data_IF_939054768332
#
_entry.id   IF_939054768332
#
_cell.length_a   1.000
_cell.length_b   1.000
_cell.length_c   1.000
_cell.angle_alpha   90.00
_cell.angle_beta   90.00
_cell.angle_gamma   90.00
#
_symmetry.space_group_name_H-M   'P 1'
#
loop_
_entity.id
_entity.type
_entity.pdbx_description
1 polymer ?
#
# COMPACT_ATOMS: atom_id res chain seq x y z
N UNK A 1 23.10 -55.17 -11.02
CA UNK A 1 22.25 -54.62 -11.18
C UNK A 1 22.52 -53.17 -10.94
N UNK A 2 22.32 -52.18 -11.55
CA UNK A 2 22.96 -50.82 -11.94
C UNK A 2 21.36 -50.23 -12.37
N UNK A 3 21.77 -49.27 -10.51
CA UNK A 3 20.50 -48.72 -10.21
C UNK A 3 20.57 -47.08 -11.56
N UNK A 4 20.00 -46.80 -12.38
CA UNK A 4 20.08 -45.52 -12.83
C UNK A 4 19.21 -44.50 -11.94
N UNK A 5 19.94 -43.69 -11.82
CA UNK A 5 19.17 -42.28 -11.20
C UNK A 5 18.71 -41.77 -12.64
N UNK A 6 17.34 -41.86 -12.82
CA UNK A 6 16.89 -40.53 -13.52
C UNK A 6 17.40 -39.05 -12.71
N UNK A 7 18.03 -38.42 -13.96
CA UNK A 7 18.39 -36.91 -14.43
C UNK A 7 17.27 -36.28 -14.20
N UNK A 8 17.15 -35.30 -13.66
CA UNK A 8 15.66 -34.52 -13.94
C UNK A 8 15.65 -34.05 -15.05
N UNK A 9 14.56 -34.24 -15.87
CA UNK A 9 14.71 -33.60 -17.35
C UNK A 9 14.15 -32.40 -17.25
N UNK A 10 15.45 -31.35 -17.36
CA UNK A 10 14.87 -29.67 -17.44
C UNK A 10 13.83 -29.79 -18.49
N UNK A 11 12.59 -29.38 -17.85
CA UNK A 11 11.76 -28.86 -18.61
C UNK A 11 11.78 -27.22 -19.22
N UNK A 12 11.58 -27.24 -20.63
CA UNK A 12 11.62 -25.60 -21.19
C UNK A 12 10.67 -24.46 -19.84
N UNK A 13 10.23 -24.94 -18.74
CA UNK A 13 9.40 -24.14 -17.88
C UNK A 13 10.18 -24.12 -16.54
N UNK A 14 11.32 -22.73 -16.61
CA UNK A 14 12.32 -22.52 -15.65
C UNK A 14 12.13 -23.31 -14.15
N UNK A 15 13.24 -23.42 -13.20
CA UNK A 15 13.81 -23.95 -12.03
C UNK A 15 11.99 -24.24 -11.50
N UNK A 16 12.11 -25.95 -11.14
CA UNK A 16 11.03 -26.24 -10.38
C UNK A 16 11.06 -25.86 -8.94
N UNK A 17 10.06 -24.67 -8.78
CA UNK A 17 9.61 -24.29 -7.57
C UNK A 17 9.60 -25.11 -6.77
N UNK A 18 9.87 -25.56 -5.55
CA UNK A 18 8.97 -26.29 -4.64
C UNK A 18 7.83 -25.88 -3.63
N UNK A 19 6.88 -26.04 -4.69
CA UNK A 19 5.47 -25.19 -3.79
C UNK A 19 5.51 -25.02 -2.50
N UNK A 20 6.07 -25.98 -1.30
CA UNK A 20 6.04 -25.49 0.02
C UNK A 20 6.94 -24.25 0.00
N UNK A 21 8.00 -24.12 -0.96
CA UNK A 21 8.97 -22.86 -0.29
C UNK A 21 8.08 -21.58 -1.07
N UNK A 22 7.47 -21.82 -1.94
CA UNK A 22 6.01 -20.41 -2.55
C UNK A 22 5.52 -20.58 -1.86
N UNK A 23 3.99 -21.04 -1.42
CA UNK A 23 3.56 -21.19 0.20
C UNK A 23 3.76 -20.49 0.99
N UNK A 24 5.08 -20.95 1.57
CA UNK A 24 6.17 -20.33 2.87
C UNK A 24 6.04 -18.72 2.78
N UNK A 25 6.78 -18.34 1.58
CA UNK A 25 7.09 -17.10 0.84
C UNK A 25 5.49 -16.53 0.74
N UNK A 26 4.52 -16.80 0.01
CA UNK A 26 3.69 -15.79 0.13
C UNK A 26 2.93 -15.57 1.33
N UNK A 27 2.82 -16.68 1.89
CA UNK A 27 2.19 -16.42 3.75
C UNK A 27 3.20 -15.17 4.75
N UNK A 28 4.29 -15.75 4.79
CA UNK A 28 5.10 -14.74 5.13
C UNK A 28 5.03 -13.51 4.85
N UNK A 29 5.08 -13.42 3.51
CA UNK A 29 4.64 -11.74 2.59
C UNK A 29 3.31 -11.17 2.62
N UNK A 30 2.05 -12.05 3.19
CA UNK A 30 0.64 -11.76 3.47
C UNK A 30 0.75 -10.76 4.32
N UNK A 31 1.52 -11.40 5.48
CA UNK A 31 1.26 -11.38 7.13
C UNK A 31 1.95 -10.24 7.05
N UNK A 32 3.09 -9.96 6.56
CA UNK A 32 3.78 -8.52 6.78
C UNK A 32 3.14 -7.74 6.01
N UNK A 33 2.71 -7.81 5.01
CA UNK A 33 1.58 -6.64 4.21
C UNK A 33 0.02 -6.35 5.01
N UNK A 34 -0.19 -7.19 5.66
CA UNK A 34 -1.27 -7.22 6.35
C UNK A 34 -0.80 -6.30 7.71
N UNK A 35 0.11 -6.32 8.24
CA UNK A 35 0.78 -5.67 9.25
C UNK A 35 0.99 -4.08 9.13
N UNK A 36 1.52 -3.69 7.98
CA UNK A 36 1.77 -3.07 7.39
C UNK A 36 0.53 -1.85 6.77
N UNK A 37 -0.51 -2.51 5.91
CA UNK A 37 -1.41 -2.13 5.81
C UNK A 37 -2.73 -1.74 6.99
N UNK A 38 -2.71 -2.50 8.05
CA UNK A 38 -3.37 -2.22 8.90
C UNK A 38 -2.77 -0.99 9.65
N UNK A 39 -1.41 -0.61 10.21
CA UNK A 39 -0.94 0.54 10.66
C UNK A 39 -1.10 1.71 10.36
N UNK A 40 -1.24 1.71 8.57
CA UNK A 40 -1.66 2.59 7.20
C UNK A 40 -2.80 3.24 7.24
N UNK A 41 -3.60 1.74 7.27
CA UNK A 41 -5.26 2.36 7.31
C UNK A 41 -6.26 2.90 9.00
N UNK A 42 -5.65 2.39 9.91
CA UNK A 42 -5.36 2.73 11.14
C UNK A 42 -5.04 4.18 11.38
N UNK A 43 -4.14 4.18 10.95
CA UNK A 43 -3.63 5.91 10.85
C UNK A 43 -4.51 7.10 10.14
N UNK A 44 -4.73 6.75 8.83
CA UNK A 44 -5.73 7.16 7.45
C UNK A 44 -6.99 7.89 8.49
N UNK A 45 -7.53 6.78 9.06
CA UNK A 45 -9.23 6.23 9.48
C UNK A 45 -9.19 7.47 10.94
N UNK A 46 -8.33 7.27 11.50
CA UNK A 46 -7.79 8.50 12.51
C UNK A 46 -7.58 9.97 12.35
N UNK A 47 -7.06 10.00 11.42
CA UNK A 47 -6.64 11.15 10.65
C UNK A 47 -7.75 11.91 10.16
N UNK A 48 -8.67 11.25 9.56
CA UNK A 48 -9.53 11.68 9.09
C UNK A 48 -11.19 11.93 10.07
N UNK A 49 -10.71 11.39 11.05
CA UNK A 49 -11.91 11.33 11.81
C UNK A 49 -11.67 11.53 13.46
N UNK A 50 -10.56 11.79 13.54
CA UNK A 50 -10.26 11.62 15.40
C UNK A 50 -8.97 12.83 15.54
N UNK A 51 -7.98 12.94 14.93
CA UNK A 51 -6.56 13.67 15.18
C UNK A 51 -6.46 15.12 15.13
N UNK A 52 -7.51 15.56 14.33
CA UNK A 52 -7.66 16.82 14.14
C UNK A 52 -7.88 17.97 15.19
N UNK A 53 -9.43 16.84 15.78
CA UNK A 53 -9.80 17.93 17.01
C UNK A 53 -8.55 17.19 18.49
N UNK A 54 -8.06 16.15 18.21
CA UNK A 54 -7.48 15.43 19.47
C UNK A 54 -5.46 16.70 19.25
N UNK A 55 -5.27 16.85 18.22
CA UNK A 55 -3.80 17.17 18.29
C UNK A 55 -3.34 18.60 17.86
N UNK A 56 -4.76 19.09 17.08
CA UNK A 56 -4.43 20.31 15.97
C UNK A 56 -5.68 21.39 16.21
N UNK A 57 -6.47 21.14 17.34
CA UNK A 57 -7.32 21.96 17.38
C UNK A 57 -7.47 23.49 17.11
N UNK A 58 -6.11 24.35 17.68
CA UNK A 58 -5.76 25.90 17.79
C UNK A 58 -6.26 26.17 15.81
N UNK A 59 -5.74 25.06 14.97
CA UNK A 59 -5.91 25.54 13.44
C UNK A 59 -7.31 25.49 13.03
N UNK A 60 -8.24 25.57 13.75
CA UNK A 60 -9.63 25.55 13.35
C UNK A 60 -9.98 23.93 12.56
N UNK A 61 -11.47 23.71 12.16
CA UNK A 61 -12.40 22.59 11.87
C UNK A 61 -11.04 21.97 10.44
N UNK A 62 -10.98 22.55 9.37
CA UNK A 62 -10.39 22.35 7.90
C UNK A 62 -8.65 22.24 8.17
N UNK A 63 -8.37 23.69 8.83
CA UNK A 63 -7.04 22.97 9.10
C UNK A 63 -6.55 22.34 10.03
N UNK A 64 -7.14 21.82 11.18
CA UNK A 64 -6.91 20.76 11.77
C UNK A 64 -6.88 19.52 10.92
N UNK A 65 -7.73 18.85 9.87
CA UNK A 65 -7.66 17.64 9.21
C UNK A 65 -6.79 17.41 8.48
N UNK A 66 -6.44 18.92 7.48
CA UNK A 66 -5.58 19.27 6.51
C UNK A 66 -3.81 18.92 7.24
N UNK A 67 -4.15 19.23 8.47
CA UNK A 67 -3.05 19.45 9.37
C UNK A 67 -2.32 17.33 10.38
N UNK A 68 -3.54 17.23 10.41
CA UNK A 68 -3.64 15.35 10.56
C UNK A 68 -3.31 14.82 8.98
N UNK A 69 -3.93 15.25 7.93
CA UNK A 69 -3.37 14.11 7.03
C UNK A 69 -1.90 14.77 6.58
N UNK A 70 -1.68 16.32 6.63
CA UNK A 70 0.19 16.16 6.78
C UNK A 70 1.06 15.20 7.17
N UNK A 71 0.67 15.01 8.71
CA UNK A 71 1.74 13.78 9.17
C UNK A 71 1.09 12.70 8.71
N UNK A 72 0.32 12.53 7.85
CA UNK A 72 -0.10 10.94 7.54
C UNK A 72 0.66 11.52 6.05
N UNK A 73 0.98 12.49 4.79
CA UNK A 73 2.22 12.38 4.26
C UNK A 73 3.05 12.67 4.76
N UNK A 74 3.85 12.95 5.81
CA UNK A 74 5.09 12.85 6.20
C UNK A 74 6.01 11.68 6.18
N UNK A 75 4.78 10.79 7.01
CA UNK A 75 5.21 9.18 7.04
C UNK A 75 5.33 8.07 5.26
N UNK A 76 4.55 8.77 4.47
CA UNK A 76 4.70 8.21 3.19
C UNK A 76 6.26 8.96 2.40
N UNK A 77 6.49 10.66 3.25
CA UNK A 77 7.89 11.13 2.14
C UNK A 77 9.26 10.68 3.07
N UNK A 78 8.88 9.62 4.43
CA UNK A 78 10.04 8.95 4.65
C UNK A 78 10.19 7.80 4.40
N UNK A 79 9.31 7.24 3.57
CA UNK A 79 9.80 6.06 3.14
C UNK A 79 10.75 5.54 2.00
N UNK A 80 10.75 6.71 1.27
CA UNK A 80 12.07 6.23 0.01
C UNK A 80 13.71 6.44 1.31
N UNK A 81 13.40 6.90 2.33
CA UNK A 81 14.53 6.98 2.85
C UNK A 81 15.21 5.61 3.46
N UNK A 82 14.15 5.02 3.82
CA UNK A 82 14.45 3.49 4.50
C UNK A 82 15.27 2.81 3.71
N UNK A 83 15.50 3.06 2.22
CA UNK A 83 16.35 2.06 1.38
C UNK A 83 17.97 2.44 1.76
N UNK A 84 17.96 3.73 2.12
CA UNK A 84 19.42 4.28 2.25
C UNK A 84 19.77 4.08 3.63
N UNK A 85 19.16 3.95 4.97
CA UNK A 85 18.93 4.03 5.77
C UNK A 85 19.73 2.57 6.38
N UNK A 86 18.40 1.69 6.27
CA UNK A 86 18.30 -0.03 6.43
C UNK A 86 19.27 -0.52 5.01
N UNK A 87 19.86 0.29 3.82
CA UNK A 87 20.72 -0.26 3.26
C UNK A 87 21.78 -0.53 4.11
N UNK A 88 22.58 0.60 4.38
CA UNK A 88 23.55 1.01 5.32
C UNK A 88 23.73 -0.21 5.92
N UNK A 89 22.45 -0.36 7.05
CA UNK A 89 22.83 -1.23 8.52
C UNK A 89 22.79 -2.85 8.28
N UNK A 90 22.14 -2.80 6.37
CA UNK A 90 21.94 -4.40 6.23
C UNK A 90 23.71 -4.57 5.60
N UNK A 91 24.37 -4.03 5.34
CA UNK A 91 25.20 -4.48 4.63
C UNK A 91 26.39 -4.65 5.75
N UNK A 92 26.59 -3.80 6.67
CA UNK A 92 26.83 -4.09 7.99
C UNK A 92 26.41 -5.14 9.06
N UNK A 93 25.80 -5.04 9.42
CA UNK A 93 25.20 -5.81 9.89
C UNK A 93 24.07 -7.22 9.68
N UNK A 94 23.80 -7.50 8.66
CA UNK A 94 23.68 -8.25 7.76
C UNK A 94 21.81 -8.18 7.78
N UNK A 95 21.33 -8.68 6.51
CA UNK A 95 19.61 -8.73 6.05
C UNK A 95 18.59 -8.83 7.17
N UNK A 96 18.73 -10.15 7.63
CA UNK A 96 17.61 -10.17 8.85
C UNK A 96 17.93 -9.54 10.12
N UNK A 97 19.22 -8.88 10.29
CA UNK A 97 18.90 -7.64 11.62
C UNK A 97 17.99 -6.04 10.74
N UNK A 98 18.13 -5.91 9.34
CA UNK A 98 17.18 -4.62 8.57
C UNK A 98 15.98 -5.34 9.08
N UNK A 99 15.64 -6.29 8.82
CA UNK A 99 13.83 -7.06 8.94
C UNK A 99 13.74 -6.77 9.86
N UNK A 100 14.27 -7.33 11.36
CA UNK A 100 13.42 -7.43 12.65
C UNK A 100 13.63 -6.17 13.25
N UNK A 101 14.34 -4.97 12.28
CA UNK A 101 14.67 -3.51 13.09
C UNK A 101 13.60 -2.24 12.31
N UNK A 102 13.46 -3.23 10.88
CA UNK A 102 12.11 -1.97 10.20
C UNK A 102 10.94 -2.35 10.80
N UNK A 103 10.32 -4.04 11.12
CA UNK A 103 9.25 -4.43 11.83
C UNK A 103 9.22 -3.91 13.51
N UNK A 104 10.49 -3.97 14.05
CA UNK A 104 10.33 -3.04 15.64
C UNK A 104 10.14 -1.80 15.15
N UNK A 105 10.38 -0.90 14.61
CA UNK A 105 10.83 0.46 14.51
C UNK A 105 9.43 0.98 14.10
N UNK A 106 8.93 0.18 12.81
CA UNK A 106 7.39 0.43 12.69
C UNK A 106 6.52 0.29 13.70
N UNK A 107 6.30 -0.60 13.88
CA UNK A 107 5.39 -1.51 15.13
C UNK A 107 5.33 -0.53 16.49
N UNK A 108 6.60 -0.15 17.38
CA UNK A 108 6.61 0.47 18.63
C UNK A 108 6.32 1.93 18.06
N UNK A 109 6.83 2.34 16.79
CA UNK A 109 5.93 3.91 16.55
C UNK A 109 4.35 3.99 16.62
N UNK A 110 3.90 2.75 16.03
CA UNK A 110 2.58 2.81 16.04
C UNK A 110 2.29 2.25 17.49
N UNK A 111 2.79 1.86 18.02
CA UNK A 111 2.07 1.51 19.51
C UNK A 111 2.58 3.02 20.25
N UNK A 112 3.56 3.40 20.01
CA UNK A 112 3.67 4.84 21.20
C UNK A 112 2.85 5.72 20.89
N UNK A 113 2.44 5.77 18.93
CA UNK A 113 1.30 6.87 18.77
C UNK A 113 0.12 6.64 20.17
N UNK A 114 -0.67 5.52 19.96
CA UNK A 114 -1.69 5.05 21.34
C UNK A 114 -1.33 5.98 22.46
N UNK A 115 0.02 6.34 23.00
CA UNK A 115 0.12 6.71 24.09
C UNK A 115 0.23 8.23 24.42
N UNK A 116 0.06 8.69 23.03
CA UNK A 116 0.44 10.31 23.00
C UNK A 116 0.06 10.98 23.40
N UNK A 117 0.11 12.54 24.44
CA UNK A 117 -0.86 13.44 25.04
C UNK A 117 -1.45 14.07 23.90
N UNK A 118 -2.48 14.37 24.42
CA UNK A 118 -3.67 15.14 23.43
C UNK A 118 -3.04 16.25 23.20
N UNK A 119 -3.59 17.75 22.96
CA UNK A 119 -3.13 19.20 22.56
C UNK A 119 -3.59 19.71 24.34
N UNK A 120 -4.96 19.06 24.29
CA UNK A 120 -5.36 19.79 25.74
C UNK A 120 -4.32 19.39 27.12
N UNK A 121 -3.76 17.86 26.87
CA UNK A 121 -2.62 17.71 27.96
C UNK A 121 -1.39 18.25 28.25
N UNK A 122 -0.85 18.34 26.47
CA UNK A 122 0.84 18.66 26.89
C UNK A 122 0.73 19.98 25.45
N UNK A 123 -0.36 20.71 25.09
CA UNK A 123 -0.27 21.40 23.68
C UNK A 123 0.36 20.67 22.47
N UNK A 124 0.74 21.67 21.88
CA UNK A 124 2.04 21.56 20.97
C UNK A 124 2.75 20.47 20.78
N UNK A 125 3.34 20.31 21.98
CA UNK A 125 3.77 18.30 22.17
C UNK A 125 3.69 17.69 21.67
N UNK A 126 2.45 17.27 21.99
CA UNK A 126 1.75 15.94 21.27
C UNK A 126 1.81 16.13 19.42
N UNK A 127 1.61 17.49 19.09
CA UNK A 127 1.75 16.99 17.59
C UNK A 127 3.46 16.92 17.34
N UNK A 128 3.94 17.36 17.80
CA UNK A 128 5.53 16.72 17.86
C UNK A 128 5.68 15.59 17.85
N UNK A 129 5.32 14.85 18.27
CA UNK A 129 5.71 13.60 18.74
C UNK A 129 5.01 12.95 17.67
N UNK A 130 3.44 13.25 17.66
CA UNK A 130 2.50 12.69 16.33
C UNK A 130 3.94 12.70 15.45
N UNK A 131 4.45 13.46 14.78
CA UNK A 131 5.09 13.97 13.80
C UNK A 131 6.46 13.24 13.70
N UNK A 132 6.89 12.90 14.76
CA UNK A 132 8.02 12.45 15.13
C UNK A 132 7.80 10.67 14.92
N UNK A 133 6.83 10.02 15.39
CA UNK A 133 6.78 8.58 15.46
C UNK A 133 5.98 8.61 13.90
N UNK A 134 5.62 9.25 13.17
CA UNK A 134 5.15 9.37 11.95
C UNK A 134 6.31 8.85 11.01
N UNK A 135 7.37 9.83 11.23
CA UNK A 135 9.02 9.53 10.15
C UNK A 135 9.45 8.05 10.83
N UNK A 136 9.47 8.00 12.10
CA UNK A 136 9.93 6.66 12.47
C UNK A 136 8.99 5.46 11.78
N UNK A 137 7.75 5.44 11.97
CA UNK A 137 6.76 4.03 11.38
C UNK A 137 7.06 4.60 10.00
N UNK A 138 7.21 5.88 8.91
CA UNK A 138 7.33 5.43 7.44
C UNK A 138 8.79 5.09 7.01
N UNK A 139 9.85 5.04 8.22
CA UNK A 139 10.90 4.62 7.86
C UNK A 139 11.07 3.11 7.94
N UNK A 140 10.50 2.77 8.75
CA UNK A 140 10.11 1.14 9.34
C UNK A 140 9.16 0.66 7.69
N UNK A 141 8.64 1.01 7.45
CA UNK A 141 7.47 0.14 5.97
C UNK A 141 7.92 -0.12 4.59
N UNK A 142 9.18 1.07 4.26
CA UNK A 142 9.46 1.07 3.19
C UNK A 142 9.92 -0.12 2.12
N UNK A 143 10.60 -0.68 2.59
CA UNK A 143 11.41 -1.99 2.05
C UNK A 143 10.37 -3.48 1.35
N UNK A 144 9.26 -3.47 2.33
CA UNK A 144 8.67 -4.59 2.20
C UNK A 144 8.22 -5.26 1.52
N UNK A 145 7.00 -4.18 0.58
CA UNK A 145 6.01 -4.83 -0.80
C UNK A 145 6.90 -4.96 -1.62
N UNK A 146 8.34 -4.10 -1.99
CA UNK A 146 8.85 -4.58 -3.28
C UNK A 146 9.79 -5.64 -3.19
N UNK A 147 10.45 -6.27 -2.05
CA UNK A 147 10.77 -7.50 -1.70
C UNK A 147 9.88 -8.57 -1.84
N UNK A 148 8.68 -8.47 -1.56
CA UNK A 148 7.77 -9.44 -1.58
C UNK A 148 6.87 -9.60 -3.24
N UNK A 149 6.63 -8.47 -3.80
CA UNK A 149 6.63 -8.16 -5.07
C UNK A 149 7.51 -9.49 -6.06
N UNK A 150 9.02 -8.82 -5.53
CA UNK A 150 10.15 -8.99 -6.59
C UNK A 150 10.15 -10.73 -6.35
N UNK A 151 9.86 -11.57 -4.79
CA UNK A 151 10.50 -12.21 -4.66
C UNK A 151 9.46 -13.40 -5.21
N UNK A 152 8.31 -13.29 -5.02
CA UNK A 152 6.94 -14.19 -5.63
C UNK A 152 6.80 -14.24 -6.89
N UNK A 153 7.68 -13.11 -8.07
CA UNK A 153 7.56 -13.05 -9.42
C UNK A 153 8.58 -13.71 -9.90
N UNK A 154 9.82 -13.90 -9.11
CA UNK A 154 10.87 -14.76 -9.66
C UNK A 154 9.99 -16.21 -9.78
N UNK A 155 9.76 -16.50 -8.25
CA UNK A 155 9.22 -18.15 -8.23
C UNK A 155 8.30 -18.70 -8.59
N UNK A 156 7.41 -17.87 -8.85
CA UNK A 156 5.83 -17.89 -9.81
C UNK A 156 6.03 -18.56 -11.12
N UNK A 157 5.47 -19.56 -11.58
CA UNK A 157 5.68 -19.94 -12.72
C UNK A 157 5.44 -19.15 -13.66
N UNK A 158 5.90 -18.90 -14.78
CA UNK A 158 5.65 -17.64 -15.96
C UNK A 158 3.86 -17.68 -16.54
N UNK A 159 2.71 -18.69 -16.23
CA UNK A 159 1.61 -18.57 -17.00
C UNK A 159 0.95 -18.10 -16.02
N UNK A 160 1.47 -18.09 -14.73
CA UNK A 160 0.27 -18.05 -13.60
C UNK A 160 1.03 -16.98 -12.43
N UNK A 161 1.91 -15.89 -12.97
CA UNK A 161 2.76 -15.12 -12.26
C UNK A 161 1.81 -14.04 -11.65
N UNK A 162 1.22 -13.43 -12.59
CA UNK A 162 -0.09 -12.36 -12.22
C UNK A 162 -0.68 -12.89 -10.85
N UNK A 163 -0.93 -14.16 -10.78
CA UNK A 163 -2.06 -15.01 -10.02
C UNK A 163 -1.20 -14.86 -8.56
N UNK A 164 -0.20 -15.26 -8.75
CA UNK A 164 1.12 -15.41 -7.66
C UNK A 164 1.36 -14.39 -7.17
N UNK A 165 2.15 -13.70 -7.76
CA UNK A 165 2.22 -12.26 -7.55
C UNK A 165 1.06 -11.56 -6.56
N UNK A 166 0.04 -11.75 -7.01
CA UNK A 166 -1.19 -10.88 -6.53
C UNK A 166 -1.81 -11.78 -4.73
N UNK A 167 -0.92 -12.79 -4.50
CA UNK A 167 -1.36 -13.01 -3.26
C UNK A 167 -0.87 -12.65 -1.76
N UNK A 168 0.11 -12.26 -2.01
CA UNK A 168 0.53 -11.32 -1.07
C UNK A 168 -0.34 -10.14 -0.37
N UNK A 169 -0.81 -9.67 -1.23
CA UNK A 169 -1.73 -8.23 -1.47
C UNK A 169 -3.25 -8.57 -1.14
N UNK A 170 -3.88 -9.80 -0.96
CA UNK A 170 -4.63 -10.44 0.05
C UNK A 170 -4.48 -9.90 1.66
N UNK A 171 -2.95 -9.94 1.86
CA UNK A 171 -2.29 -9.71 3.34
C UNK A 171 -2.70 -8.19 3.16
N UNK A 172 -2.57 -7.30 2.52
CA UNK A 172 -3.22 -5.76 2.26
C UNK A 172 -4.36 -5.56 2.46
N UNK A 173 -5.23 -6.11 2.06
CA UNK A 173 -6.67 -6.32 2.32
C UNK A 173 -7.17 -6.89 3.54
N UNK A 174 -6.64 -7.76 4.15
CA UNK A 174 -6.72 -8.15 5.65
C UNK A 174 -6.81 -6.88 6.33
N UNK A 175 -5.36 -6.58 6.60
CA UNK A 175 -4.82 -5.35 6.82
C UNK A 175 -5.97 -4.29 7.18
N UNK A 176 -6.42 -3.82 5.91
CA UNK A 176 -7.79 -2.73 5.70
C UNK A 176 -9.00 -3.34 6.18
N UNK A 177 -9.36 -4.55 6.25
CA UNK A 177 -10.44 -5.02 6.92
C UNK A 177 -10.14 -5.00 8.22
N UNK A 178 -9.31 -5.44 9.16
CA UNK A 178 -8.70 -5.24 10.63
C UNK A 178 -8.61 -3.97 11.18
N UNK A 179 -8.58 -3.07 10.07
CA UNK A 179 -8.31 -1.55 10.68
C UNK A 179 -9.59 -0.78 10.18
N UNK A 180 -10.30 -1.24 9.75
CA UNK A 180 -11.63 -0.30 9.65
C UNK A 180 -12.65 -1.20 9.97
N UNK A 181 -12.38 -2.12 10.37
CA UNK A 181 -13.25 -3.04 11.16
C UNK A 181 -13.30 -2.76 12.56
N UNK A 182 -12.23 -2.45 13.36
CA UNK A 182 -11.77 -1.96 14.32
C UNK A 182 -12.30 -0.23 15.04
N UNK A 183 -12.58 0.10 13.22
CA UNK A 183 -12.79 1.81 13.23
C UNK A 183 -14.07 1.70 13.29
N UNK A 184 -14.86 0.42 12.32
CA UNK A 184 -16.44 0.69 13.16
C UNK A 184 -17.16 -0.01 14.10
N UNK A 185 -16.00 -0.83 14.74
CA UNK A 185 -16.73 -1.13 16.08
C UNK A 185 -16.86 0.00 16.90
N UNK A 186 -15.46 0.45 17.34
CA UNK A 186 -15.47 1.64 17.83
C UNK A 186 -16.41 2.55 17.89
N UNK A 187 -16.79 3.03 16.43
CA UNK A 187 -17.95 4.25 16.00
C UNK A 187 -19.31 3.71 16.81
N UNK A 188 -19.44 2.61 17.55
CA UNK A 188 -20.82 2.03 18.28
C UNK A 188 -20.76 2.41 19.73
N UNK A 189 -19.17 2.71 19.97
CA UNK A 189 -19.03 3.76 21.73
C UNK A 189 -19.87 4.99 21.41
N UNK A 190 -19.79 5.42 22.60
CA UNK A 190 -20.34 6.89 22.98
C UNK A 190 -19.08 7.61 23.01
N UNK A 191 -19.15 9.02 21.57
CA UNK A 191 -18.82 9.63 21.31
C UNK A 191 -17.46 10.46 22.42
N UNK A 192 -17.83 10.68 23.84
CA UNK A 192 -17.45 10.95 24.74
C UNK A 192 -16.06 9.93 24.76
N UNK A 193 -16.20 8.52 25.25
CA UNK A 193 -15.30 7.51 24.93
C UNK A 193 -14.08 7.12 23.82
N UNK A 194 -15.01 7.71 22.93
CA UNK A 194 -14.43 7.42 22.05
C UNK A 194 -13.27 8.71 21.44
N UNK A 195 -13.35 9.53 21.88
CA UNK A 195 -12.36 10.50 22.17
C UNK A 195 -11.24 10.70 23.19
N UNK A 196 -11.98 10.24 24.72
CA UNK A 196 -11.56 10.49 26.05
C UNK A 196 -9.98 9.64 25.77
N UNK A 197 -10.17 7.87 25.34
CA UNK A 197 -8.64 6.92 25.44
C UNK A 197 -9.33 5.72 24.29
N UNK A 198 -10.81 5.50 23.51
CA UNK A 198 -10.48 4.61 22.69
C UNK A 198 -10.08 4.35 21.71
N UNK A 199 -9.77 5.62 20.86
CA UNK A 199 -9.09 5.85 19.62
C UNK A 199 -7.72 5.29 19.98
N UNK A 200 -7.18 5.09 21.06
CA UNK A 200 -5.93 4.68 21.67
C UNK A 200 -5.71 2.95 21.08
N UNK A 201 -6.78 2.35 21.01
CA UNK A 201 -6.41 0.71 21.64
C UNK A 201 -6.36 0.42 19.65
N UNK A 202 -6.55 0.65 18.95
CA UNK A 202 -6.29 0.74 17.55
C UNK A 202 -4.26 0.30 17.48
N UNK A 203 -4.29 1.57 17.52
CA UNK A 203 -2.57 1.65 17.72
C UNK A 203 -1.79 0.55 19.04
N UNK A 204 -2.37 0.60 20.22
CA UNK A 204 -1.85 0.04 21.18
C UNK A 204 -1.72 -1.87 20.95
N UNK A 205 -3.01 -2.31 20.35
CA UNK A 205 -2.91 -3.81 19.41
C UNK A 205 -2.04 -3.75 18.82
N UNK A 206 -1.13 -2.86 17.56
CA UNK A 206 -0.30 -2.70 17.19
C UNK A 206 0.73 -3.63 17.34
N UNK A 207 0.98 -3.86 18.80
CA UNK A 207 1.78 -4.66 19.21
C UNK A 207 1.59 -6.11 19.70
N UNK A 208 0.55 -6.37 19.29
CA UNK A 208 0.36 -8.28 19.53
C UNK A 208 0.62 -7.71 17.99
N UNK A 209 0.04 -7.27 17.05
CA UNK A 209 0.49 -7.99 15.54
C UNK A 209 1.83 -7.88 15.18
N UNK A 210 2.99 -7.23 16.00
CA UNK A 210 4.75 -7.06 15.85
C UNK A 210 5.09 -8.09 16.04
N UNK A 211 4.47 -8.67 17.29
CA UNK A 211 4.65 -9.63 18.39
C UNK A 211 4.42 -10.94 17.36
N UNK A 212 3.49 -11.09 16.63
CA UNK A 212 3.25 -12.16 15.49
C UNK A 212 4.02 -12.17 14.55
N UNK A 213 4.29 -11.38 13.60
CA UNK A 213 5.17 -10.69 12.87
C UNK A 213 6.50 -11.34 13.22
N UNK A 214 6.95 -10.59 14.21
CA UNK A 214 8.59 -11.16 14.39
C UNK A 214 8.34 -12.77 14.73
N UNK A 215 7.31 -13.17 15.37
CA UNK A 215 7.29 -14.54 15.87
C UNK A 215 7.74 -15.68 14.66
N UNK A 216 6.74 -14.98 13.18
CA UNK A 216 6.54 -15.94 12.64
C UNK A 216 8.11 -15.56 11.94
N UNK A 217 8.29 -14.76 11.63
CA UNK A 217 9.59 -14.30 10.94
C UNK A 217 11.11 -14.97 11.53
N UNK A 218 11.16 -15.10 12.74
CA UNK A 218 12.31 -15.74 13.51
C UNK A 218 12.03 -17.22 13.15
N UNK A 219 10.59 -17.79 13.27
CA UNK A 219 10.44 -19.06 12.48
C UNK A 219 11.02 -19.42 10.95
N UNK A 220 11.07 -18.49 10.31
CA UNK A 220 11.45 -19.12 8.50
C UNK A 220 12.74 -18.97 8.59
N UNK A 221 13.25 -20.46 7.98
CA UNK A 221 14.67 -20.36 7.56
C UNK A 221 14.76 -19.64 6.06
N UNK A 222 16.17 -19.24 5.96
CA UNK A 222 16.26 -17.98 4.99
C UNK A 222 15.61 -19.18 3.46
N UNK A 223 14.94 -18.57 2.50
CA UNK A 223 15.07 -19.10 1.61
C UNK A 223 16.35 -19.10 0.16
N UNK A 224 16.81 -20.62 -0.09
CA UNK A 224 17.90 -20.74 -0.57
C UNK A 224 18.21 -20.15 -1.68
N UNK A 225 17.86 -19.05 -2.55
CA UNK A 225 18.11 -18.34 -3.11
C UNK A 225 17.96 -17.14 -2.84
N UNK A 226 18.13 -16.61 -1.32
CA UNK A 226 18.86 -15.38 -0.99
C UNK A 226 20.05 -15.81 -0.17
N UNK A 227 20.24 -17.31 0.10
CA UNK A 227 21.43 -17.45 0.13
C UNK A 227 22.23 -17.98 -1.47
N UNK A 228 22.36 -17.78 -2.21
CA UNK A 228 22.81 -17.81 -3.23
C UNK A 228 23.35 -16.59 -3.64
N UNK A 229 22.23 -15.65 -3.42
CA UNK A 229 22.34 -14.21 -3.71
C UNK A 229 23.57 -13.59 -2.49
N UNK A 230 23.67 -13.77 -1.17
CA UNK A 230 24.41 -13.99 -0.57
C UNK A 230 26.12 -14.15 -1.11
N UNK A 231 26.09 -15.45 -1.65
CA UNK A 231 27.07 -15.84 -1.92
C UNK A 231 27.85 -15.24 -3.05
N UNK A 232 26.93 -14.47 -3.79
CA UNK A 232 27.24 -13.76 -4.82
C UNK A 232 27.64 -12.46 -4.74
N UNK A 233 28.85 -12.12 -3.68
CA UNK A 233 28.78 -10.24 -3.50
C UNK A 233 28.77 -9.34 -4.75
N UNK A 234 27.84 -9.31 -5.31
CA UNK A 234 27.70 -8.30 -6.19
C UNK A 234 27.34 -7.16 -5.85
N UNK A 235 27.25 -6.82 -4.94
CA UNK A 235 27.00 -5.59 -4.63
C UNK A 235 26.86 -3.93 -5.33
N UNK A 236 26.25 -3.76 -5.89
CA UNK A 236 26.21 -2.60 -7.09
C UNK A 236 26.76 -1.52 -6.50
N UNK A 237 27.44 -1.05 -6.73
CA UNK A 237 27.80 0.12 -5.89
C UNK A 237 27.06 1.30 -6.38
N UNK A 238 26.17 1.98 -6.42
CA UNK A 238 25.33 3.24 -6.35
C UNK A 238 24.47 2.41 -6.87
N UNK A 239 23.04 1.70 -6.57
CA UNK A 239 22.41 1.07 -7.56
C UNK A 239 21.22 2.16 -8.36
N UNK A 240 20.51 3.22 -6.90
CA UNK A 240 19.72 4.45 -7.22
C UNK A 240 20.47 5.48 -8.86
N UNK A 241 21.85 5.68 -9.00
CA UNK A 241 22.11 6.26 -9.85
C UNK A 241 22.60 5.42 -11.46
N UNK A 242 22.65 3.80 -10.87
CA UNK A 242 22.40 3.09 -12.28
C UNK A 242 21.33 2.83 -13.14
N UNK A 243 20.26 2.57 -12.38
CA UNK A 243 18.97 2.81 -12.42
C UNK A 243 18.46 4.16 -13.07
N UNK A 244 18.75 5.26 -12.80
CA UNK A 244 18.52 6.58 -13.36
C UNK A 244 19.11 6.64 -14.55
N UNK A 245 20.55 6.08 -15.08
CA UNK A 245 21.22 5.83 -16.24
C UNK A 245 20.16 5.20 -17.24
N UNK A 246 19.88 3.99 -16.86
CA UNK A 246 19.72 2.86 -17.49
C UNK A 246 18.07 2.41 -17.66
N UNK A 247 17.42 2.15 -17.04
CA UNK A 247 15.89 2.46 -16.32
C UNK A 247 15.57 3.30 -16.14
N UNK A 248 15.24 4.69 -16.76
CA UNK A 248 14.38 6.16 -16.30
C UNK A 248 13.27 5.60 -16.91
N UNK A 249 13.22 5.29 -18.13
CA UNK A 249 11.75 5.46 -18.73
C UNK A 249 10.96 4.37 -17.97
N UNK A 250 11.69 2.94 -17.26
CA UNK A 250 10.54 1.94 -16.72
C UNK A 250 10.47 3.01 -15.23
N UNK A 251 11.41 3.68 -14.46
CA UNK A 251 10.94 3.80 -13.41
C UNK A 251 9.58 4.89 -13.91
N UNK A 252 9.85 5.77 -14.70
CA UNK A 252 8.60 6.89 -15.35
C UNK A 252 7.00 6.03 -15.37
N UNK A 253 7.42 5.18 -16.24
CA UNK A 253 5.95 4.04 -16.20
C UNK A 253 5.57 3.47 -14.88
N UNK A 254 6.29 2.77 -14.22
CA UNK A 254 6.03 2.19 -12.84
C UNK A 254 5.30 3.49 -11.98
N UNK A 255 6.25 4.68 -12.08
CA UNK A 255 5.26 5.87 -11.30
C UNK A 255 3.71 6.08 -12.12
N UNK A 256 3.97 6.21 -13.19
CA UNK A 256 2.61 6.77 -13.77
C UNK A 256 1.62 5.93 -13.88
N UNK A 257 2.00 4.55 -13.92
CA UNK A 257 0.44 3.40 -13.21
C UNK A 257 0.49 3.70 -11.87
N UNK A 258 1.58 4.09 -11.34
CA UNK A 258 0.84 3.67 -9.82
C UNK A 258 0.07 4.77 -9.30
N UNK A 259 0.30 5.60 -10.17
CA UNK A 259 -0.58 7.61 -9.69
C UNK A 259 -2.10 7.12 -9.62
N UNK A 260 -2.78 6.41 -10.50
CA UNK A 260 -4.02 6.16 -10.67
C UNK A 260 -4.58 4.86 -9.47
N UNK A 261 -3.76 4.15 -9.54
CA UNK A 261 -4.13 2.69 -8.13
C UNK A 261 -3.81 3.06 -6.84
N UNK A 262 -2.35 4.25 -6.42
CA UNK A 262 -2.36 4.54 -5.44
C UNK A 262 -2.84 5.64 -4.68
N UNK A 263 -3.24 6.17 -5.82
CA UNK A 263 -3.87 7.59 -5.53
C UNK A 263 -5.41 7.38 -4.99
N UNK A 264 -6.03 6.78 -5.65
CA UNK A 264 -7.44 6.55 -5.85
C UNK A 264 -8.18 5.64 -4.59
N UNK A 265 -6.62 4.47 -4.45
CA UNK A 265 -7.02 4.28 -2.95
C UNK A 265 -7.06 5.17 -2.05
N UNK A 266 -6.38 6.43 -1.53
CA UNK A 266 -6.49 6.92 -0.90
C UNK A 266 -7.69 7.72 -0.96
N UNK A 267 -7.96 8.15 -2.32
CA UNK A 267 -9.07 8.86 -2.55
C UNK A 267 -10.57 8.59 -1.87
N UNK A 268 -10.78 7.21 -2.53
CA UNK A 268 -11.73 6.26 -1.64
C UNK A 268 -11.83 5.43 -0.52
N UNK A 269 -10.50 5.32 0.47
CA UNK A 269 -10.55 5.36 1.45
C UNK A 269 -10.50 6.66 2.53
N UNK A 270 -9.55 7.30 2.50
CA UNK A 270 -9.49 8.28 3.35
C UNK A 270 -9.96 9.87 3.15
N UNK A 271 -9.83 10.05 2.36
CA UNK A 271 -10.64 11.77 1.18
C UNK A 271 -11.73 11.49 1.64
N UNK A 272 -12.54 10.37 1.08
CA UNK A 272 -13.68 10.05 0.96
C UNK A 272 -14.73 9.81 1.88
N UNK A 273 -14.00 9.30 3.38
CA UNK A 273 -14.03 9.59 4.58
C UNK A 273 -14.40 11.02 5.00
N UNK A 274 -13.40 11.75 4.88
CA UNK A 274 -13.11 12.86 5.45
C UNK A 274 -14.60 13.28 4.83
N UNK A 275 -14.48 13.25 3.56
CA UNK A 275 -15.46 14.36 2.86
C UNK A 275 -17.20 14.51 3.28
N UNK A 276 -17.41 12.77 3.63
CA UNK A 276 -18.86 12.58 4.24
C UNK A 276 -19.19 12.79 5.14
N UNK A 277 -17.66 12.72 6.48
CA UNK A 277 -17.78 13.53 7.71
C UNK A 277 -17.49 14.63 8.43
N UNK A 278 -16.65 15.76 7.22
CA UNK A 278 -16.79 17.00 7.84
C UNK A 278 -17.80 17.76 8.13
N UNK A 279 -17.61 18.52 8.39
CA UNK A 279 -19.40 19.77 8.76
C UNK A 279 -19.91 20.19 7.93
N UNK A 280 -19.22 20.21 6.65
CA UNK A 280 -20.22 20.25 5.57
C UNK A 280 -20.24 19.23 4.70
N UNK A 281 -19.97 17.73 4.91
CA UNK A 281 -20.35 16.56 4.21
C UNK A 281 -21.44 16.24 4.72
N UNK A 282 -22.23 15.27 3.66
CA UNK A 282 -23.79 14.86 3.80
C UNK A 282 -23.70 14.03 5.00
N UNK A 283 -23.03 13.48 5.41
CA UNK A 283 -22.91 12.65 7.13
C UNK A 283 -22.28 13.27 7.98
N UNK A 284 -22.16 14.71 8.51
CA UNK A 284 -21.26 15.53 9.25
C UNK A 284 -21.48 14.63 10.63
N UNK A 285 -19.93 14.84 11.05
CA UNK A 285 -19.58 13.84 12.24
C UNK A 285 -19.55 12.58 12.44
N UNK A 286 -20.20 11.61 11.28
CA UNK A 286 -20.94 10.57 11.13
C UNK A 286 -19.13 9.46 11.40
N UNK A 287 -19.16 8.22 12.53
CA UNK A 287 -17.91 8.14 11.63
C UNK A 287 -18.02 6.35 12.14
N UNK A 288 -19.33 5.66 11.49
CA UNK A 288 -19.80 4.17 11.68
C UNK A 288 -19.42 3.96 9.93
N UNK A 289 -20.24 5.28 9.20
CA UNK A 289 -20.69 4.96 7.68
C UNK A 289 -19.09 5.01 6.64
N UNK A 290 -18.12 5.58 6.98
CA UNK A 290 -17.14 5.65 6.23
C UNK A 290 -16.16 4.27 6.58
N UNK A 291 -15.92 3.80 8.07
CA UNK A 291 -15.17 2.81 8.12
C UNK A 291 -16.17 1.40 7.91
N UNK A 292 -17.22 1.58 7.97
CA UNK A 292 -18.13 0.33 7.19
C UNK A 292 -18.09 -0.07 6.12
N UNK A 293 -18.42 1.28 5.35
CA UNK A 293 -17.81 0.67 3.59
C UNK A 293 -16.53 0.95 3.36
N UNK A 294 -15.53 1.19 4.14
CA UNK A 294 -14.29 0.33 3.73
C UNK A 294 -13.73 -1.41 4.17
N UNK A 295 -14.69 -1.73 5.20
CA UNK A 295 -14.44 -2.91 5.60
C UNK A 295 -15.17 -3.96 4.87
N UNK A 296 -16.68 -3.24 4.45
CA UNK A 296 -16.74 -4.21 3.42
C UNK A 296 -16.47 -4.31 1.46
N UNK A 297 -15.53 -3.03 1.30
CA UNK A 297 -15.01 -2.95 0.33
C UNK A 297 -13.81 -3.56 0.17
N UNK A 298 -12.97 -3.63 1.22
CA UNK A 298 -11.79 -4.71 1.33
C UNK A 298 -12.01 -6.01 1.63
N UNK A 299 -12.86 -6.26 1.99
CA UNK A 299 -13.76 -7.90 2.02
C UNK A 299 -14.06 -8.23 0.14
N UNK A 300 -14.05 -7.27 -0.46
CA UNK A 300 -14.80 -7.87 -2.08
C UNK A 300 -13.21 -7.77 -2.93
N UNK A 301 -12.70 -6.49 -1.84
CA UNK A 301 -10.75 -6.43 -2.77
C UNK A 301 -10.33 -7.34 -2.80
N UNK A 302 -10.07 -8.22 -1.30
CA UNK A 302 -9.25 -9.44 -1.76
C UNK A 302 -9.70 -10.74 -2.23
N UNK A 303 -10.85 -10.86 -2.63
CA UNK A 303 -10.77 -11.69 -3.91
C UNK A 303 -10.74 -10.69 -5.61
N UNK A 304 -10.94 -9.60 -5.21
CA UNK A 304 -10.81 -9.02 -7.02
C UNK A 304 -9.49 -8.82 -7.11
N UNK A 305 -8.17 -8.81 -6.19
CA UNK A 305 -6.79 -8.84 -6.61
C UNK A 305 -6.81 -9.77 -7.39
N UNK A 306 -6.55 -10.94 -6.24
CA UNK A 306 -6.26 -12.22 -6.93
C UNK A 306 -7.16 -12.99 -8.42
N UNK A 307 -8.18 -11.89 -8.23
CA UNK A 307 -9.07 -12.58 -9.70
C UNK A 307 -8.70 -11.46 -10.78
N UNK A 308 -8.66 -10.36 -10.50
CA UNK A 308 -7.60 -9.27 -11.81
C UNK A 308 -5.88 -9.67 -11.87
N UNK A 309 -5.49 -10.12 -11.14
CA UNK A 309 -3.98 -10.92 -11.13
C UNK A 309 -4.02 -11.96 -12.58
N UNK A 310 -5.05 -13.13 -12.10
CA UNK A 310 -5.44 -14.61 -13.22
C UNK A 310 -5.95 -14.04 -13.85
N UNK A 311 -6.75 -12.84 -13.92
CA UNK A 311 -7.26 -12.54 -15.65
C UNK A 311 -5.91 -11.87 -16.53
N UNK A 312 -4.97 -10.90 -15.75
CA UNK A 312 -4.08 -10.59 -16.34
C UNK A 312 -2.84 -11.72 -16.82
N UNK A 313 -2.81 -12.56 -16.39
CA UNK A 313 -2.28 -14.51 -16.81
C UNK A 313 -3.03 -14.75 -18.53
N UNK A 314 -3.85 -14.53 -18.45
CA UNK A 314 -4.73 -14.93 -19.75
C UNK A 314 -5.16 -13.74 -20.57
N UNK A 315 -5.28 -12.37 -20.17
CA UNK A 315 -5.73 -11.05 -21.24
C UNK A 315 -4.61 -10.35 -21.20
N UNK A 316 -3.39 -10.66 -20.82
CA UNK A 316 -2.37 -9.69 -20.54
C UNK A 316 -1.81 -8.98 -19.17
N UNK A 317 -0.50 -8.38 -19.06
CA UNK A 317 -0.71 -7.58 -18.32
C UNK A 317 -1.31 -5.99 -18.34
N UNK A 318 -1.30 -5.55 -19.24
CA UNK A 318 -1.46 -4.19 -19.99
C UNK A 318 -3.47 -3.59 -20.04
N UNK A 319 -3.49 -4.75 -20.78
CA UNK A 319 -5.42 -4.96 -21.15
C UNK A 319 -5.85 -4.84 -20.03
N UNK A 320 -5.89 -5.39 -19.13
CA UNK A 320 -6.38 -5.61 -17.67
C UNK A 320 -6.44 -4.20 -16.75
N UNK A 321 -4.68 -3.98 -16.81
CA UNK A 321 -4.63 -2.69 -16.36
C UNK A 321 -5.38 -1.57 -16.83
N UNK A 322 -5.13 -1.62 -18.04
CA UNK A 322 -5.55 -0.46 -19.06
C UNK A 322 -7.15 -0.52 -18.99
N UNK A 323 -8.09 -1.29 -19.00
CA UNK A 323 -9.62 -1.31 -18.28
C UNK A 323 -9.56 -1.03 -17.09
N UNK A 324 -8.87 -1.15 -16.27
CA UNK A 324 -9.29 -1.11 -15.06
C UNK A 324 -8.91 0.05 -14.63
N UNK A 325 -8.12 1.16 -15.38
CA UNK A 325 -7.55 2.39 -15.11
C UNK A 325 -8.89 3.03 -16.22
N UNK A 326 -9.24 2.57 -16.99
CA UNK A 326 -10.66 3.48 -17.90
C UNK A 326 -11.57 3.71 -17.19
N UNK A 327 -11.94 2.02 -16.79
CA UNK A 327 -13.05 2.16 -15.40
C UNK A 327 -12.94 3.06 -14.34
N UNK A 328 -12.30 2.79 -13.54
CA UNK A 328 -12.07 4.20 -12.45
C UNK A 328 -11.99 5.60 -13.03
N UNK A 329 -11.63 5.95 -14.26
CA UNK A 329 -11.83 7.60 -14.82
C UNK A 329 -13.22 7.76 -15.10
N UNK A 330 -13.46 6.49 -15.79
CA UNK A 330 -15.17 6.58 -16.17
C UNK A 330 -16.04 6.96 -14.43
N UNK A 331 -15.86 6.42 -13.64
CA UNK A 331 -16.54 6.31 -12.81
C UNK A 331 -16.56 7.07 -11.45
N UNK A 332 -15.56 8.19 -12.10
CA UNK A 332 -14.81 9.04 -10.79
C UNK A 332 -16.11 9.87 -10.59
N UNK A 333 -16.65 10.82 -11.45
CA UNK A 333 -17.74 11.69 -11.53
C UNK A 333 -18.87 11.34 -10.98
N UNK A 334 -19.66 10.13 -11.42
CA UNK A 334 -21.15 9.53 -11.04
C UNK A 334 -21.14 8.87 -9.67
N UNK A 335 -19.48 8.42 -9.55
CA UNK A 335 -19.67 7.50 -7.88
C UNK A 335 -19.54 9.07 -6.93
N UNK A 336 -18.61 10.13 -7.22
CA UNK A 336 -18.60 11.11 -6.31
C UNK A 336 -20.33 12.22 -6.32
N UNK A 337 -20.79 11.96 -7.19
CA UNK A 337 -22.32 12.91 -7.76
C UNK A 337 -23.34 12.13 -6.64
N UNK A 338 -23.05 10.39 -6.57
CA UNK A 338 -23.97 9.15 -6.07
C UNK A 338 -24.05 9.49 -4.57
N UNK A 339 -22.63 9.93 -4.09
CA UNK A 339 -22.36 9.93 -2.26
C UNK A 339 -23.25 11.27 -2.01
N UNK A 340 -23.08 12.67 -2.92
CA UNK A 340 -23.96 13.73 -2.37
C UNK A 340 -25.82 13.30 -2.15
N UNK A 341 -26.36 12.28 -2.49
CA UNK A 341 -27.29 12.11 -2.77
C UNK A 341 -27.90 11.23 -1.35
N UNK A 342 -27.07 11.51 -0.04
CA UNK A 342 -27.11 11.21 1.48
C UNK A 342 -27.70 9.74 1.48
N UNK A 343 -27.63 8.33 0.90
CA UNK A 343 -27.94 7.75 1.04
C UNK A 343 -26.99 6.55 1.12
N UNK A 344 -26.65 5.78 2.34
CA UNK A 344 -25.70 5.19 2.83
C UNK A 344 -25.32 3.86 2.16
N UNK A 345 -26.40 3.24 1.43
CA UNK A 345 -25.98 2.41 1.08
C UNK A 345 -25.42 2.64 -0.85
N UNK A 346 -25.71 3.96 -1.18
CA UNK A 346 -24.53 4.37 -2.17
C UNK A 346 -23.40 4.44 -1.97
N UNK A 347 -23.15 5.18 -0.87
CA UNK A 347 -21.93 5.39 -0.02
C UNK A 347 -21.06 3.95 -0.36
N UNK A 348 -21.52 3.12 0.32
CA UNK A 348 -21.09 1.69 0.25
C UNK A 348 -20.85 1.17 -1.06
N UNK A 349 -21.36 1.32 -1.93
CA UNK A 349 -21.29 0.65 -3.34
C UNK A 349 -20.54 1.33 -4.02
N UNK A 350 -20.09 2.99 -3.65
CA UNK A 350 -19.72 3.62 -4.37
C UNK A 350 -17.80 3.29 -3.73
N UNK A 351 -17.53 2.66 -2.64
CA UNK A 351 -16.13 2.55 -2.16
C UNK A 351 -16.07 1.37 -2.64
N UNK A 352 -17.29 0.04 -2.73
CA UNK A 352 -16.64 -0.96 -3.39
C UNK A 352 -16.54 -1.39 -4.72
N UNK A 353 -17.12 -0.17 -5.63
CA UNK A 353 -16.55 0.20 -6.81
C UNK A 353 -15.26 0.20 -7.26
N UNK A 354 -15.12 1.63 -6.72
CA UNK A 354 -13.96 2.58 -6.50
C UNK A 354 -12.37 1.55 -5.87
N UNK A 355 -12.85 0.82 -5.02
CA UNK A 355 -11.61 -0.03 -4.10
C UNK A 355 -11.70 -1.34 -4.95
N UNK A 356 -12.76 -2.23 -4.58
CA UNK A 356 -12.78 -3.42 -5.36
C UNK A 356 -12.85 -3.74 -6.38
N UNK A 357 -12.90 -2.88 -7.25
CA UNK A 357 -13.23 -3.10 -8.52
C UNK A 357 -11.86 -2.31 -9.20
N UNK A 358 -11.82 -0.98 -9.45
CA UNK A 358 -11.24 0.27 -10.22
C UNK A 358 -10.13 -0.29 -9.58
N UNK A 359 -9.62 0.24 -8.17
CA UNK A 359 -8.49 0.22 -8.00
C UNK A 359 -7.64 -1.34 -7.68
N UNK A 360 -8.63 -2.68 -7.68
CA UNK A 360 -7.95 -3.63 -7.53
C UNK A 360 -7.67 -4.25 -8.95
N UNK A 361 -8.94 -3.87 -10.54
CA UNK A 361 -8.04 -3.73 -11.28
C UNK A 361 -7.28 -3.36 -12.18
N UNK A 362 -6.80 -2.81 -11.23
CA UNK A 362 -4.99 -2.19 -11.68
C UNK A 362 -3.86 -2.86 -10.87
N UNK A 363 -3.89 -2.92 -9.22
CA UNK A 363 -3.36 -3.22 -8.55
C UNK A 363 -3.15 -4.93 -9.19
N UNK A 364 -3.95 -5.54 -9.12
CA UNK A 364 -3.74 -7.45 -8.99
C UNK A 364 -2.63 -7.68 -10.80
N UNK A 365 -2.58 -6.96 -11.62
CA UNK A 365 -2.23 -7.25 -13.04
C UNK A 365 -0.79 -6.46 -12.57
N UNK A 366 -0.35 -5.20 -11.76
CA UNK A 366 0.56 -4.14 -11.44
C UNK A 366 1.49 -5.53 -10.67
N UNK A 367 1.11 -6.14 -9.77
CA UNK A 367 1.82 -6.91 -9.08
C UNK A 367 2.94 -7.81 -9.72
N UNK A 368 2.77 -8.46 -11.03
CA UNK A 368 3.56 -9.01 -11.87
C UNK A 368 4.35 -7.87 -12.69
N UNK A 369 3.43 -6.87 -13.66
CA UNK A 369 3.74 -6.06 -14.28
C UNK A 369 5.48 -4.95 -14.13
N UNK A 370 5.32 -4.76 -12.61
CA UNK A 370 6.04 -4.00 -12.08
C UNK A 370 7.19 -4.85 -12.34
N UNK A 371 7.74 -5.84 -11.41
CA UNK A 371 8.47 -6.85 -11.55
C UNK A 371 9.31 -7.38 -13.04
N UNK A 372 7.88 -7.44 -13.73
CA UNK A 372 8.53 -7.72 -15.36
C UNK A 372 9.16 -6.33 -15.92
N UNK A 373 8.82 -5.53 -15.69
CA UNK A 373 9.42 -4.35 -16.51
C UNK A 373 11.03 -3.93 -16.60
N UNK A 374 11.28 -4.59 -15.51
CA UNK A 374 13.14 -4.39 -15.01
C UNK A 374 13.83 -5.40 -15.11
N UNK A 375 14.90 -5.24 -15.81
CA UNK A 375 15.86 -6.56 -15.84
C UNK A 375 16.10 -6.87 -14.84
N UNK A 376 17.07 -8.04 -14.53
CA UNK A 376 17.44 -8.56 -13.49
C UNK A 376 18.59 -8.14 -11.94
N UNK A 377 18.80 -7.44 -12.66
CA UNK A 377 20.34 -6.85 -12.18
C UNK A 377 19.73 -5.81 -11.19
N UNK A 378 18.46 -5.20 -11.86
CA UNK A 378 17.87 -3.69 -11.42
C UNK A 378 16.25 -3.81 -10.72
N UNK A 379 16.02 -4.70 -10.94
CA UNK A 379 14.93 -5.05 -10.68
C UNK A 379 13.80 -4.43 -9.31
N UNK A 380 14.81 -5.05 -8.65
CA UNK A 380 14.25 -4.73 -7.02
C UNK A 380 14.28 -3.39 -6.65
N UNK A 381 15.47 -2.66 -6.96
CA UNK A 381 15.11 -1.38 -6.75
C UNK A 381 14.61 -0.02 -8.04
N UNK A 382 14.13 -0.76 -9.11
CA UNK A 382 13.01 -0.19 -10.15
C UNK A 382 12.19 -0.25 -9.56
N UNK A 383 11.69 -1.60 -8.87
CA UNK A 383 9.89 -1.63 -8.53
C UNK A 383 10.11 -0.88 -7.28
N UNK A 384 10.88 -1.20 -6.00
CA UNK A 384 11.10 -0.16 -4.69
C UNK A 384 10.73 1.64 -5.33
N UNK A 385 11.78 2.05 -6.24
CA UNK A 385 11.70 3.56 -6.36
C UNK A 385 10.59 3.75 -7.25
N UNK A 386 10.02 2.90 -8.07
CA UNK A 386 8.39 3.43 -8.51
C UNK A 386 7.23 3.17 -7.59
N UNK A 387 7.51 2.30 -6.45
CA UNK A 387 6.79 2.39 -5.57
C UNK A 387 6.60 3.21 -4.79
N UNK A 388 7.51 3.76 -3.94
CA UNK A 388 8.02 4.74 -3.36
C UNK A 388 7.73 6.11 -3.64
N UNK A 389 8.22 6.20 -4.52
CA UNK A 389 7.86 7.74 -5.43
C UNK A 389 6.90 8.04 -5.64
N UNK A 390 5.45 6.95 -6.17
CA UNK A 390 4.29 7.14 -6.01
C UNK A 390 2.96 7.75 -4.83
N UNK A 391 3.81 6.58 -4.12
CA UNK A 391 3.64 6.43 -2.51
C UNK A 391 3.59 7.46 -1.97
N UNK A 392 4.64 8.55 -2.16
CA UNK A 392 4.96 10.12 -1.74
C UNK A 392 3.61 10.52 -2.59
N UNK A 393 3.32 10.64 -3.79
CA UNK A 393 2.99 11.96 -4.68
C UNK A 393 1.33 11.54 -4.83
N UNK A 394 1.18 10.37 -4.87
CA UNK A 394 -0.56 10.17 -4.88
C UNK A 394 -1.21 9.48 -3.75
N UNK A 395 -0.18 8.73 -2.88
CA UNK A 395 -1.05 8.24 -1.71
C UNK A 395 -0.96 8.89 -0.43
N UNK A 396 0.58 9.42 -0.14
CA UNK A 396 0.63 10.09 1.49
C UNK A 396 -0.38 11.29 1.23
N UNK A 397 -0.04 12.11 0.20
CA UNK A 397 -0.36 13.56 0.02
C UNK A 397 -1.68 13.88 -0.07
N UNK A 398 -2.45 12.67 -1.08
CA UNK A 398 -3.75 12.90 -1.97
C UNK A 398 -5.03 13.36 -1.00
N UNK A 399 -5.05 12.51 0.44
CA UNK A 399 -5.87 13.05 1.11
C UNK A 399 -5.49 14.44 1.63
N UNK A 400 -4.95 15.08 2.33
CA UNK A 400 -4.24 16.77 2.64
C UNK A 400 -4.69 17.42 1.83
N UNK A 401 -4.04 17.29 0.23
CA UNK A 401 -4.49 17.86 -1.07
C UNK A 401 -6.03 18.39 -1.24
N UNK A 402 -6.77 16.90 -1.26
CA UNK A 402 -8.08 17.02 -1.16
C UNK A 402 -8.90 17.33 -0.26
N UNK A 403 -8.64 17.58 0.98
CA UNK A 403 -9.35 18.30 2.16
C UNK A 403 -9.01 19.86 1.62
N UNK A 404 -7.55 20.38 1.37
CA UNK A 404 -7.16 21.81 0.75
C UNK A 404 -8.10 21.96 -0.36
N UNK A 405 -8.12 21.27 -1.36
CA UNK A 405 -9.46 21.93 -2.20
C UNK A 405 -10.48 21.76 -1.47
N UNK A 406 -11.35 20.93 -1.02
CA UNK A 406 -12.57 20.71 -0.34
C UNK A 406 -12.69 22.17 0.11
N UNK A 407 -12.03 22.52 1.03
CA UNK A 407 -12.04 23.52 1.95
C UNK A 407 -11.85 25.15 1.33
N UNK A 408 -11.35 25.07 -0.46
CA UNK A 408 -11.09 26.40 -0.42
C UNK A 408 -12.43 26.07 -1.99
N UNK A 409 -13.31 24.91 -2.09
CA UNK A 409 -14.39 24.88 -2.89
C UNK A 409 -15.64 25.05 -1.96
N UNK A 410 -15.98 25.29 -1.10
CA UNK A 410 -17.16 25.01 -0.33
C UNK A 410 -17.30 23.73 -0.35
N UNK A 411 -16.79 22.87 -0.06
CA UNK A 411 -17.43 21.32 -0.17
C UNK A 411 -17.48 20.84 -1.49
N UNK A 412 -17.03 20.94 -2.31
CA UNK A 412 -17.60 20.98 -3.92
C UNK A 412 -17.34 19.25 -4.03
N UNK A 413 -18.29 18.77 -4.03
CA UNK A 413 -17.95 17.17 -4.60
C UNK A 413 -17.18 17.04 -5.92
N UNK A 414 -17.18 18.01 -6.69
CA UNK A 414 -16.78 17.93 -8.32
C UNK A 414 -14.77 17.60 -7.57
N UNK A 415 -14.36 18.35 -6.23
CA UNK A 415 -13.08 17.89 -5.87
C UNK A 415 -12.88 16.85 -5.79
N UNK A 416 -13.16 15.95 -5.07
CA UNK A 416 -12.51 14.38 -5.44
C UNK A 416 -13.28 13.67 -6.61
N UNK A 417 -13.89 13.98 -7.19
CA UNK A 417 -14.35 13.23 -8.26
C UNK A 417 -13.19 13.62 -9.57
N UNK A 418 -12.86 15.15 -9.56
CA UNK A 418 -11.78 15.47 -10.67
C UNK A 418 -10.38 14.99 -10.37
N UNK A 419 -10.07 14.60 -9.19
CA UNK A 419 -8.91 14.51 -8.73
C UNK A 419 -8.64 13.11 -8.80
N UNK A 420 -9.68 12.36 -8.62
CA UNK A 420 -9.99 11.21 -8.93
C UNK A 420 -9.45 10.56 -10.24
N UNK A 421 -10.27 11.21 -11.11
CA UNK A 421 -10.25 11.10 -13.16
C UNK A 421 -8.74 11.32 -13.37
N UNK A 422 -8.23 12.71 -12.61
CA UNK A 422 -6.95 13.00 -13.46
C UNK A 422 -6.12 11.94 -12.52
N UNK A 423 -5.96 11.43 -11.65
CA UNK A 423 -5.08 10.43 -11.10
C UNK A 423 -5.15 9.09 -11.96
N UNK A 424 -6.71 8.38 -12.63
CA UNK A 424 -6.96 7.79 -13.27
C UNK A 424 -6.38 7.83 -14.70
N UNK A 425 -6.99 8.76 -15.19
CA UNK A 425 -6.08 9.25 -16.43
C UNK A 425 -4.89 9.46 -16.51
N UNK A 426 -3.78 9.65 -15.56
CA UNK A 426 -2.63 9.51 -15.90
C UNK A 426 -1.93 8.16 -15.98
N UNK A 427 -2.80 7.63 -14.98
CA UNK A 427 -2.29 5.97 -15.40
C UNK A 427 -2.72 5.06 -16.80
N UNK A 428 -3.96 5.27 -17.25
CA UNK A 428 -4.72 4.96 -18.44
C UNK A 428 -3.92 5.84 -19.70
N UNK A 429 -3.12 6.84 -19.42
CA UNK A 429 -2.25 7.15 -20.86
C UNK A 429 -0.73 6.73 -20.41
N UNK A 430 -0.21 6.41 -19.17
CA UNK A 430 0.62 5.59 -19.11
C UNK A 430 0.55 4.38 -19.22
N UNK A 431 -0.14 3.80 -19.64
CA UNK A 431 -0.37 2.29 -20.34
C UNK A 431 -0.48 1.81 -21.66
N UNK A 432 -0.48 3.43 -22.22
CA UNK A 432 0.22 3.21 -23.84
C UNK A 432 1.64 3.29 -24.07
N UNK A 433 2.62 3.65 -23.00
CA UNK A 433 4.00 3.56 -22.80
C UNK A 433 4.21 2.26 -22.51
N UNK A 434 3.37 1.44 -21.75
CA UNK A 434 3.57 0.51 -21.18
C UNK A 434 4.06 -0.80 -22.15
N UNK A 435 5.61 -1.32 -22.09
CA UNK A 435 5.11 -2.55 -23.23
C UNK A 435 4.12 -3.67 -21.99
N UNK A 436 4.24 -4.69 -23.21
CA UNK A 436 3.54 -5.63 -22.84
C UNK A 436 4.46 -7.03 -22.24
N UNK A 437 4.32 -7.27 -20.88
CA UNK A 437 5.19 -8.07 -20.09
C UNK A 437 4.60 -9.97 -19.87
N UNK A 438 3.55 -9.88 -20.33
CA UNK A 438 3.43 -11.56 -19.84
C UNK A 438 3.98 -12.46 -20.53
N UNK A 439 4.43 -13.39 -20.05
CA UNK A 439 5.08 -14.72 -20.36
C UNK A 439 6.80 -14.15 -19.96
N UNK A 440 7.24 -12.62 -19.59
CA UNK A 440 8.47 -12.23 -19.85
C UNK A 440 9.40 -13.33 -19.05
N UNK A 441 10.57 -13.45 -19.60
CA UNK A 441 11.94 -13.94 -19.05
C UNK A 441 12.35 -12.99 -17.80
N UNK A 442 12.74 -13.59 -16.64
CA UNK A 442 12.76 -12.96 -15.15
C UNK A 442 14.47 -13.32 -15.38
N UNK A 443 15.04 -14.02 -15.82
CA UNK A 443 16.42 -13.83 -15.94
C UNK A 443 17.21 -12.86 -16.88
N UNK A 444 16.50 -12.46 -17.77
CA UNK A 444 16.98 -11.23 -18.65
C UNK A 444 17.71 -10.15 -18.01
N UNK A 445 18.72 -9.49 -18.36
CA UNK A 445 19.25 -8.37 -17.69
C UNK A 445 18.68 -7.72 -18.04
N UNK A 446 17.98 -7.18 -19.44
CA UNK A 446 17.76 -6.21 -19.73
C UNK A 446 16.17 -6.07 -19.42
N UNK A 447 16.11 -4.52 -19.69
CA UNK A 447 14.69 -4.10 -19.48
C UNK A 447 13.35 -4.16 -20.79
N UNK A 448 12.35 -3.99 -20.05
CA UNK A 448 11.19 -4.11 -21.09
C UNK A 448 11.04 -2.83 -22.09
N UNK A 449 11.19 -3.30 -23.43
CA UNK A 449 10.83 -2.05 -23.78
C UNK A 449 11.93 -1.26 -24.30
#
# INVERSE_FOLDING_TARGET
MTTRTKSPQATADGAVVDPDQLRRATLASSVGSALEYYDFYIYGLASALIFGPLFFAPLGESGAVIASFATYGVGFAARPFCGVVFGYIGDRFGRKMVLILTIGLMGLSSCAIGLLPTFEQAGMLGAVLLVSLRILQGLGAGAEQAGATTLISEVAPRRRRGFFASLPFVGIQLGTLLGAGTFALMALADKAVLQAWLWRVPFLASVVLIAIAVFIRLRLKETPVFQELEKHKAVVKNPVGQIWKHSKKNVLIGIGLRMGENGNSSIYSALLVSFISMPAGVFAGDKFIGPTGLLIAAGFAAVMVVTFGALSDRFGRVPVYRYGALFQAVIALPAFYLVTLGNVTLVWIVMVLGIALGVQAMLGPQCALLPELFGSQHRFTGVALSRELSAVLAGGFAPMIGVALLAATNHSWLVPAIYSLALAAISFITTFFTPETNGRDLVLVEDAG
#
